data_IF_247338114641
#
_entry.id   IF_247338114641
#
_cell.length_a   1.000
_cell.length_b   1.000
_cell.length_c   1.000
_cell.angle_alpha   90.00
_cell.angle_beta   90.00
_cell.angle_gamma   90.00
#
_symmetry.space_group_name_H-M   'P 1'
#
loop_
_entity.id
_entity.type
_entity.pdbx_description
1 polymer ?
#
# COMPACT_ATOMS: atom_id res chain seq x y z
N UNK A 1 -15.64 -17.79 -53.24
CA UNK A 1 -16.75 -18.39 -52.15
C UNK A 1 -15.67 -18.64 -51.12
N UNK A 2 -16.03 -17.54 -49.71
CA UNK A 2 -15.83 -17.57 -48.95
C UNK A 2 -14.46 -18.48 -48.02
N UNK A 3 -13.49 -17.85 -47.60
CA UNK A 3 -12.95 -19.14 -46.76
C UNK A 3 -13.33 -18.18 -45.59
N UNK A 4 -14.16 -18.67 -44.65
CA UNK A 4 -14.09 -17.53 -43.35
C UNK A 4 -13.39 -18.02 -42.41
N UNK A 5 -12.65 -16.91 -41.86
CA UNK A 5 -11.60 -16.96 -41.21
C UNK A 5 -12.14 -17.12 -39.16
N UNK A 6 -11.94 -18.27 -38.80
CA UNK A 6 -11.71 -18.76 -37.52
C UNK A 6 -11.43 -17.54 -36.54
N UNK A 7 -12.28 -17.22 -35.60
CA UNK A 7 -12.53 -16.11 -34.92
C UNK A 7 -11.65 -16.34 -34.03
N UNK A 8 -10.71 -15.27 -34.06
CA UNK A 8 -10.16 -15.02 -32.13
C UNK A 8 -10.43 -15.00 -30.94
N UNK A 9 -10.60 -15.62 -30.18
CA UNK A 9 -10.97 -15.66 -29.19
C UNK A 9 -9.95 -15.34 -28.01
N UNK A 10 -9.64 -14.21 -27.70
CA UNK A 10 -8.58 -13.95 -26.90
C UNK A 10 -8.78 -13.89 -25.37
N UNK A 11 -8.84 -14.77 -24.60
CA UNK A 11 -9.34 -14.92 -22.75
C UNK A 11 -8.75 -13.96 -22.79
N UNK A 12 -10.04 -13.55 -21.69
CA UNK A 12 -9.75 -12.11 -20.59
C UNK A 12 -9.64 -13.08 -19.61
N UNK A 13 -8.30 -13.05 -19.42
CA UNK A 13 -7.57 -13.48 -17.99
C UNK A 13 -7.22 -12.42 -16.99
N UNK A 14 -8.23 -11.66 -16.34
CA UNK A 14 -8.28 -10.80 -15.18
C UNK A 14 -7.27 -11.04 -13.91
N UNK A 15 -6.28 -11.26 -14.11
CA UNK A 15 -5.52 -11.70 -12.77
C UNK A 15 -4.11 -10.97 -12.98
N UNK A 16 -4.11 -9.51 -13.53
CA UNK A 16 -3.24 -8.77 -13.42
C UNK A 16 -3.14 -8.10 -11.94
N UNK A 17 -2.28 -8.27 -11.16
CA UNK A 17 -2.24 -7.93 -9.83
C UNK A 17 -2.89 -6.36 -9.35
N UNK A 18 -3.71 -6.50 -8.90
CA UNK A 18 -4.46 -5.17 -8.58
C UNK A 18 -3.73 -4.57 -7.39
N UNK A 19 -2.47 -3.56 -7.62
CA UNK A 19 -1.86 -3.02 -6.73
C UNK A 19 -2.58 -2.41 -6.27
N UNK A 20 -3.03 -2.32 -5.08
CA UNK A 20 -4.06 -1.55 -4.49
C UNK A 20 -2.95 -0.34 -4.16
N UNK A 21 -3.24 0.76 -4.72
CA UNK A 21 -2.67 2.22 -4.71
C UNK A 21 -3.28 2.88 -3.16
N UNK A 22 -1.78 2.40 -1.98
CA UNK A 22 -2.21 2.18 -0.98
C UNK A 22 -2.29 3.69 -0.83
N UNK A 23 -3.00 4.72 0.25
CA UNK A 23 -3.06 5.78 0.07
C UNK A 23 -2.03 6.62 0.99
N UNK A 24 -1.34 7.27 -0.27
CA UNK A 24 -0.20 7.42 0.06
C UNK A 24 0.33 8.66 0.57
N UNK A 25 0.37 8.92 1.95
CA UNK A 25 0.15 9.86 3.05
C UNK A 25 1.61 10.39 3.05
N UNK A 26 1.18 11.90 2.89
CA UNK A 26 2.49 12.87 2.96
C UNK A 26 3.17 12.93 3.59
N UNK A 27 4.40 13.06 3.88
CA UNK A 27 5.43 13.11 5.34
C UNK A 27 4.79 14.25 5.76
N UNK A 28 4.67 14.11 7.49
CA UNK A 28 4.43 15.61 7.96
C UNK A 28 6.10 16.26 8.02
N UNK A 29 6.54 15.10 8.31
CA UNK A 29 8.42 16.07 8.73
C UNK A 29 8.79 16.68 7.42
N UNK A 30 8.73 16.13 6.53
CA UNK A 30 9.51 16.38 4.99
C UNK A 30 8.44 17.18 4.21
N UNK A 31 7.61 16.91 4.27
CA UNK A 31 6.15 17.04 3.61
C UNK A 31 6.73 16.91 1.60
N UNK A 32 7.50 16.31 1.48
CA UNK A 32 8.51 15.85 0.22
C UNK A 32 8.20 14.27 -0.29
N UNK A 33 8.35 13.79 0.73
CA UNK A 33 7.89 12.50 0.48
C UNK A 33 6.94 11.66 0.87
N UNK A 34 6.38 10.14 0.77
CA UNK A 34 5.22 9.79 0.88
C UNK A 34 5.51 8.61 2.02
N UNK A 35 4.67 7.89 2.86
CA UNK A 35 4.60 7.35 3.68
C UNK A 35 3.92 6.13 3.13
N UNK A 36 5.31 5.27 2.40
CA UNK A 36 4.44 3.65 1.77
C UNK A 36 4.49 2.72 2.28
N UNK A 37 5.37 2.72 3.33
CA UNK A 37 5.96 1.44 4.34
C UNK A 37 5.21 1.71 5.31
N UNK A 38 4.60 0.35 5.92
CA UNK A 38 4.29 -0.11 7.10
C UNK A 38 4.93 -0.74 7.84
N UNK A 39 5.60 -0.08 9.17
CA UNK A 39 6.24 -0.53 9.80
C UNK A 39 5.80 -1.57 11.12
N UNK A 40 6.00 -2.64 11.06
CA UNK A 40 5.67 -3.22 12.32
C UNK A 40 5.69 -2.70 14.03
N UNK A 41 4.92 -2.63 14.45
CA UNK A 41 4.86 -2.09 16.22
C UNK A 41 5.97 -2.95 16.76
N UNK A 42 6.50 -2.83 17.49
CA UNK A 42 7.85 -3.26 18.74
C UNK A 42 6.99 -4.00 19.70
N UNK A 43 7.11 -4.92 20.14
CA UNK A 43 6.33 -5.75 21.30
C UNK A 43 6.05 -5.04 21.74
N UNK A 44 6.69 -4.18 22.90
CA UNK A 44 6.09 -3.14 23.65
C UNK A 44 5.12 -2.30 23.52
N UNK A 45 5.07 -1.80 22.41
CA UNK A 45 4.05 -0.89 21.47
C UNK A 45 2.91 -2.08 21.60
N UNK A 46 3.22 -2.89 21.28
CA UNK A 46 1.70 -4.21 21.04
C UNK A 46 1.44 -4.18 22.26
N UNK A 47 2.06 -4.63 23.28
CA UNK A 47 1.31 -4.80 24.70
C UNK A 47 0.96 -3.85 25.43
N UNK A 48 1.75 -2.72 25.66
CA UNK A 48 1.08 -1.60 26.04
C UNK A 48 -0.25 -0.86 25.51
N UNK A 49 0.01 -1.07 24.69
CA UNK A 49 -1.22 -0.07 23.05
C UNK A 49 -1.92 -1.16 22.42
N UNK A 50 -2.31 -2.06 22.97
CA UNK A 50 -2.59 -3.09 22.72
C UNK A 50 -3.78 -2.83 22.25
N UNK A 51 -4.76 -1.94 22.49
CA UNK A 51 -6.24 -1.53 22.46
C UNK A 51 -6.06 -0.36 21.57
N UNK A 52 -5.10 0.46 21.34
CA UNK A 52 -5.05 1.48 20.34
C UNK A 52 -4.50 1.48 18.93
N UNK A 53 -5.58 1.26 17.74
CA UNK A 53 -5.06 0.90 16.77
C UNK A 53 -3.94 1.68 15.74
N UNK A 54 -2.92 1.88 16.34
CA UNK A 54 -1.42 3.24 16.06
C UNK A 54 -1.08 2.12 14.88
N UNK A 55 -0.89 2.65 13.61
CA UNK A 55 -0.32 2.29 12.61
C UNK A 55 1.17 3.16 12.55
N UNK A 56 2.33 2.14 12.30
CA UNK A 56 3.61 2.56 12.30
C UNK A 56 4.36 3.71 11.15
N UNK A 57 4.46 4.52 10.15
CA UNK A 57 4.85 4.46 8.92
C UNK A 57 6.49 4.97 8.73
N UNK A 58 7.06 4.68 7.98
CA UNK A 58 8.88 5.31 7.68
C UNK A 58 8.31 6.49 6.45
N UNK A 59 8.73 7.09 6.18
CA UNK A 59 8.82 7.83 4.86
C UNK A 59 10.31 8.05 4.20
N UNK A 60 10.31 6.85 2.64
CA UNK A 60 11.79 6.84 2.42
C UNK A 60 12.38 7.90 2.02
N UNK A 61 11.87 9.62 1.98
CA UNK A 61 12.32 10.22 1.52
C UNK A 61 13.74 10.77 2.38
N UNK A 62 12.99 10.77 4.19
CA UNK A 62 13.48 11.59 5.08
C UNK A 62 14.11 10.58 6.07
N UNK A 63 13.56 9.12 5.78
CA UNK A 63 13.95 7.91 6.71
C UNK A 63 13.22 8.28 8.47
N UNK A 64 12.66 9.36 8.52
CA UNK A 64 11.79 9.49 9.91
C UNK A 64 10.99 8.59 9.94
N UNK A 65 10.73 8.41 11.31
CA UNK A 65 9.11 7.26 11.62
C UNK A 65 7.86 8.10 12.07
N UNK A 66 7.06 7.78 11.79
CA UNK A 66 5.92 8.66 12.23
C UNK A 66 4.72 7.76 12.91
N UNK A 67 3.80 7.80 13.57
CA UNK A 67 2.99 6.88 14.52
C UNK A 67 1.66 8.08 13.63
N UNK A 68 1.01 6.99 12.96
CA UNK A 68 -0.73 7.63 12.66
C UNK A 68 -1.78 6.69 13.16
N UNK A 69 -2.54 7.28 14.42
CA UNK A 69 -3.63 6.47 14.55
C UNK A 69 -4.75 6.31 13.05
N UNK A 70 -5.03 5.32 13.03
CA UNK A 70 -6.23 4.65 12.21
C UNK A 70 -7.00 5.06 12.91
N UNK A 71 -8.10 5.63 12.56
CA UNK A 71 -9.55 5.94 12.06
C UNK A 71 -10.10 4.76 11.74
#
# INVERSE_FOLDING_TARGET
MVLTGDNMNHVSDSSVWQAKKKDARICPKCKKGHLDERVPRGTLVKTLLFWLPVRRYRCYNCYKKTYILGE
#
